data_IF_314490809378
#
_entry.id   IF_314490809378
#
_cell.length_a   1.000
_cell.length_b   1.000
_cell.length_c   1.000
_cell.angle_alpha   90.00
_cell.angle_beta   90.00
_cell.angle_gamma   90.00
#
_symmetry.space_group_name_H-M   'P 1'
#
loop_
_entity.id
_entity.type
_entity.pdbx_description
1 polymer ?
#
# COMPACT_ATOMS: atom_id res chain seq x y z
N UNK A 1 4.64 24.99 1.85
CA UNK A 1 4.39 24.02 1.16
C UNK A 1 5.14 22.71 1.75
N UNK A 2 6.01 22.95 2.27
CA UNK A 2 7.52 21.53 2.63
C UNK A 2 6.60 20.65 3.48
N UNK A 3 6.23 21.24 4.31
CA UNK A 3 5.77 20.64 5.75
C UNK A 3 4.59 19.37 5.59
N UNK A 4 3.71 20.14 4.74
CA UNK A 4 2.61 19.29 4.08
C UNK A 4 2.87 18.40 3.38
N UNK A 5 3.81 18.66 2.49
CA UNK A 5 4.47 17.37 1.01
C UNK A 5 5.10 16.06 2.50
N UNK A 6 5.78 16.72 3.75
CA UNK A 6 7.01 15.84 4.74
C UNK A 6 5.50 14.44 5.10
N UNK A 7 4.49 15.32 5.84
CA UNK A 7 3.32 14.73 6.51
C UNK A 7 2.53 13.84 4.96
N UNK A 8 2.71 13.84 4.13
CA UNK A 8 2.05 13.01 3.51
C UNK A 8 2.72 12.12 2.72
N UNK A 9 4.27 12.36 2.71
CA UNK A 9 5.71 11.75 2.64
C UNK A 9 5.79 10.54 3.71
N UNK A 10 5.40 10.82 5.00
CA UNK A 10 5.16 9.95 5.83
C UNK A 10 4.05 8.68 5.99
N UNK A 11 3.27 9.24 5.16
CA UNK A 11 2.20 8.27 4.88
C UNK A 11 2.50 7.15 3.99
N UNK A 12 2.99 7.93 2.72
CA UNK A 12 3.40 7.23 1.74
C UNK A 12 4.76 6.28 1.82
N UNK A 13 5.60 6.61 2.64
CA UNK A 13 6.78 5.88 2.91
C UNK A 13 6.49 4.51 3.74
N UNK A 14 5.44 5.07 4.89
CA UNK A 14 5.40 4.07 5.97
C UNK A 14 4.35 2.22 4.83
N UNK A 15 4.15 3.03 4.30
CA UNK A 15 2.49 2.25 3.61
C UNK A 15 4.01 1.18 2.51
N UNK A 16 4.85 1.81 1.54
CA UNK A 16 5.49 0.77 0.97
C UNK A 16 6.58 -0.09 2.26
N UNK A 17 6.60 0.48 3.19
CA UNK A 17 7.83 -0.75 4.02
C UNK A 17 6.46 -1.62 4.92
N UNK A 18 5.36 -1.40 5.15
CA UNK A 18 3.98 -2.40 5.72
C UNK A 18 3.72 -3.49 4.44
N UNK A 19 3.91 -2.99 3.21
CA UNK A 19 4.01 -4.18 2.29
C UNK A 19 5.12 -5.04 2.02
N UNK A 20 6.20 -4.94 2.49
CA UNK A 20 7.61 -5.45 2.53
C UNK A 20 7.20 -6.24 3.94
N UNK A 21 7.05 -6.05 5.31
CA UNK A 21 7.02 -6.41 6.07
C UNK A 21 6.12 -7.65 6.56
N UNK A 22 4.84 -7.23 5.65
CA UNK A 22 3.91 -8.43 5.90
C UNK A 22 3.83 -9.67 4.47
N UNK A 23 4.46 -9.26 3.50
CA UNK A 23 4.69 -10.35 2.27
C UNK A 23 5.87 -11.24 3.32
N UNK A 24 6.90 -10.66 4.00
CA UNK A 24 7.92 -11.32 4.64
C UNK A 24 7.15 -12.25 5.65
N UNK A 25 6.15 -12.04 6.48
CA UNK A 25 6.09 -12.77 7.80
C UNK A 25 5.34 -13.42 7.08
N UNK A 26 4.56 -13.18 5.84
CA UNK A 26 3.84 -14.36 5.49
C UNK A 26 4.36 -15.61 5.31
N UNK A 27 6.00 -15.05 4.27
CA UNK A 27 6.67 -16.22 3.56
C UNK A 27 7.20 -17.17 5.03
N UNK A 28 7.52 -16.23 6.10
CA UNK A 28 8.10 -16.97 7.47
C UNK A 28 6.39 -17.81 8.18
N UNK A 29 5.75 -17.19 8.14
CA UNK A 29 4.63 -18.77 8.80
C UNK A 29 4.65 -19.51 7.48
N UNK A 30 4.51 -19.56 6.51
CA UNK A 30 4.78 -21.03 5.52
C UNK A 30 5.85 -21.50 5.92
N UNK A 31 6.82 -21.05 6.41
CA UNK A 31 7.88 -22.27 7.09
C UNK A 31 9.43 -21.96 7.30
N UNK A 32 9.19 -20.95 5.50
CA UNK A 32 10.63 -19.99 5.58
C UNK A 32 11.69 -19.32 6.12
N UNK A 33 12.85 -20.10 6.32
CA UNK A 33 13.73 -19.24 7.19
C UNK A 33 13.37 -17.49 7.21
N UNK A 34 13.95 -16.52 8.12
CA UNK A 34 13.67 -15.37 8.13
C UNK A 34 14.45 -14.67 6.88
N UNK A 35 15.73 -14.97 6.95
CA UNK A 35 16.58 -14.64 5.62
C UNK A 35 15.84 -15.16 4.10
N UNK A 36 15.65 -16.45 4.10
CA UNK A 36 15.27 -16.85 2.49
C UNK A 36 13.67 -15.97 2.68
N UNK A 37 12.28 -15.98 3.49
CA UNK A 37 11.26 -14.77 3.41
C UNK A 37 11.96 -13.60 2.91
N UNK A 38 12.93 -13.02 3.57
CA UNK A 38 12.87 -11.43 3.51
C UNK A 38 13.31 -11.55 2.02
N UNK A 39 14.22 -12.26 1.50
CA UNK A 39 14.75 -12.25 -0.24
C UNK A 39 13.68 -12.48 -1.34
N UNK A 40 12.61 -14.19 -1.08
CA UNK A 40 11.65 -14.20 -2.04
C UNK A 40 10.55 -13.17 -1.64
N UNK A 41 9.84 -12.60 -0.30
CA UNK A 41 9.20 -11.60 -0.16
C UNK A 41 9.55 -10.68 -0.52
N UNK A 42 10.28 -9.97 -0.84
CA UNK A 42 10.95 -8.78 -0.94
C UNK A 42 10.53 -8.53 -2.80
N UNK A 43 11.39 -10.06 -3.02
CA UNK A 43 11.22 -10.35 -4.75
C UNK A 43 9.82 -10.45 -5.48
N UNK A 44 9.41 -10.81 -4.85
CA UNK A 44 7.83 -10.92 -5.54
C UNK A 44 7.31 -9.26 -5.44
N UNK A 45 7.29 -8.61 -4.68
CA UNK A 45 6.54 -6.98 -3.94
C UNK A 45 7.76 -6.09 -4.95
N UNK A 46 8.80 -6.31 -5.72
CA UNK A 46 9.90 -4.96 -5.87
C UNK A 46 9.22 -4.70 -7.18
N UNK A 47 8.84 -5.52 -8.34
CA UNK A 47 7.59 -5.07 -9.51
C UNK A 47 6.72 -3.97 -9.00
N UNK A 48 5.73 -3.98 -8.18
CA UNK A 48 4.99 -2.95 -7.82
C UNK A 48 5.42 -2.39 -6.90
N UNK A 49 6.39 -1.90 -6.10
CA UNK A 49 6.89 -0.77 -5.35
C UNK A 49 7.50 -0.11 -6.22
N UNK A 50 8.16 -0.22 -7.16
CA UNK A 50 8.88 -0.12 -8.78
C UNK A 50 7.80 0.62 -9.03
N UNK A 51 6.92 0.06 -9.74
CA UNK A 51 5.38 0.50 -10.57
C UNK A 51 4.75 1.66 -9.54
N UNK A 52 4.61 1.51 -8.66
CA UNK A 52 3.98 2.47 -7.57
C UNK A 52 4.41 4.10 -7.81
N UNK A 53 6.47 4.00 -7.42
CA UNK A 53 7.28 4.56 -7.22
C UNK A 53 7.56 5.49 -8.75
N UNK A 54 7.43 4.89 -9.81
CA UNK A 54 7.47 5.03 -10.86
C UNK A 54 6.56 6.13 -11.65
N UNK A 55 5.00 5.80 -11.21
CA UNK A 55 3.75 6.17 -11.29
C UNK A 55 3.86 7.32 -10.67
N UNK A 56 3.97 7.42 -9.30
CA UNK A 56 3.95 8.89 -8.50
C UNK A 56 4.93 10.15 -9.62
N UNK A 57 6.01 9.55 -9.65
CA UNK A 57 6.58 10.54 -9.94
C UNK A 57 6.48 11.01 -11.29
N UNK A 58 5.63 10.17 -12.21
CA UNK A 58 5.47 10.50 -13.11
C UNK A 58 3.81 11.42 -13.15
N UNK A 59 3.34 11.34 -12.33
CA UNK A 59 2.15 12.38 -11.54
C UNK A 59 2.56 13.81 -11.18
N UNK A 60 3.52 13.69 -10.26
CA UNK A 60 4.10 14.75 -9.66
C UNK A 60 5.14 15.39 -10.65
N UNK A 61 6.02 14.75 -11.72
CA UNK A 61 6.84 15.92 -12.84
C UNK A 61 6.00 16.54 -13.57
N UNK A 62 4.69 16.53 -14.18
CA UNK A 62 4.19 18.23 -14.80
C UNK A 62 3.85 19.13 -13.86
N UNK A 63 3.46 18.33 -12.47
CA UNK A 63 3.55 20.19 -11.46
C UNK A 63 4.51 20.10 -11.49
N UNK A 64 5.88 19.54 -10.96
CA UNK A 64 6.78 20.35 -10.61
C UNK A 64 7.44 20.91 -12.43
N UNK A 65 6.89 21.07 -13.55
CA UNK A 65 7.47 21.97 -14.17
C UNK A 65 6.44 23.11 -14.74
N UNK A 66 5.24 23.12 -13.95
CA UNK A 66 4.46 24.27 -13.94
C UNK A 66 4.94 25.39 -13.65
N UNK A 67 4.78 26.45 -14.76
CA UNK A 67 5.59 27.92 -14.86
C UNK A 67 4.05 28.71 -13.59
N UNK A 68 4.83 29.96 -13.34
CA UNK A 68 3.80 31.20 -12.62
C UNK A 68 4.12 31.28 -11.27
N UNK A 69 3.40 31.64 -10.62
CA UNK A 69 2.88 32.04 -9.18
C UNK A 69 2.48 30.51 -8.87
N UNK A 70 1.19 30.23 -9.30
CA UNK A 70 0.93 28.53 -8.94
C UNK A 70 2.05 27.70 -8.74
N UNK A 71 2.53 27.60 -10.30
CA UNK A 71 4.21 26.46 -10.25
C UNK A 71 4.73 26.87 -9.14
N UNK A 72 5.37 27.84 -8.82
CA UNK A 72 6.49 28.03 -7.85
C UNK A 72 6.24 27.30 -6.55
N UNK A 73 4.97 27.67 -5.82
CA UNK A 73 4.33 27.12 -4.99
C UNK A 73 4.37 25.77 -5.02
N UNK A 74 3.72 25.18 -6.25
CA UNK A 74 3.27 23.56 -5.80
C UNK A 74 4.68 22.81 -6.61
N UNK A 75 5.57 23.48 -7.06
CA UNK A 75 6.97 22.99 -7.43
C UNK A 75 8.08 22.54 -6.19
N UNK A 76 7.88 23.01 -5.08
CA UNK A 76 8.32 22.52 -3.61
C UNK A 76 7.78 21.44 -3.42
N UNK A 77 6.21 21.80 -3.26
CA UNK A 77 5.58 20.08 -2.83
C UNK A 77 5.38 19.21 -3.61
N UNK A 78 5.53 19.19 -5.17
CA UNK A 78 6.51 18.13 -6.11
C UNK A 78 7.14 17.41 -5.72
N UNK A 79 8.28 18.50 -5.61
CA UNK A 79 9.99 17.65 -6.08
C UNK A 79 10.43 17.02 -4.22
N UNK A 80 9.39 17.89 -3.15
CA UNK A 80 9.58 16.93 -1.67
C UNK A 80 8.82 15.34 -2.11
N UNK A 81 7.67 15.62 -2.22
CA UNK A 81 7.33 14.49 -2.79
C UNK A 81 7.72 13.28 -3.62
N UNK A 82 7.87 13.83 -4.67
CA UNK A 82 8.66 12.97 -6.09
C UNK A 82 10.16 12.20 -4.91
N UNK A 83 10.75 13.02 -4.38
CA UNK A 83 12.29 12.79 -3.85
C UNK A 83 11.44 11.66 -2.61
N UNK A 84 10.49 11.91 -1.63
CA UNK A 84 10.24 11.20 -0.48
C UNK A 84 9.78 10.01 -1.20
N UNK A 85 8.86 10.13 -1.94
CA UNK A 85 8.35 8.48 -2.81
C UNK A 85 9.43 7.45 -3.27
N UNK A 86 10.85 7.99 -3.93
CA UNK A 86 11.99 7.41 -4.45
C UNK A 86 12.69 7.08 -3.54
N UNK A 87 12.74 7.79 -2.29
CA UNK A 87 13.75 7.20 -1.43
C UNK A 87 13.59 6.09 -0.18
N UNK A 88 11.62 6.33 -0.24
CA UNK A 88 10.89 5.11 0.50
C UNK A 88 10.71 3.87 -0.89
N UNK A 89 10.74 3.49 -1.88
CA UNK A 89 11.08 2.73 -2.84
C UNK A 89 12.22 2.15 -2.47
N UNK A 90 13.28 2.96 -2.19
CA UNK A 90 15.31 2.18 -2.52
C UNK A 90 15.06 1.47 -0.83
N UNK A 91 14.71 2.30 0.26
CA UNK A 91 14.34 1.99 1.52
C UNK A 91 13.63 0.53 1.86
N UNK A 92 12.38 0.61 1.22
CA UNK A 92 11.66 -0.54 1.06
C UNK A 92 11.73 -1.80 0.68
N UNK A 93 12.74 -1.56 -0.76
CA UNK A 93 13.39 -2.83 -0.44
C UNK A 93 14.82 -3.22 -0.78
N UNK A 94 15.32 -2.26 0.43
CA UNK A 94 16.76 -2.82 1.02
C UNK A 94 16.81 -2.60 2.30
N UNK A 95 16.40 -1.82 3.01
CA UNK A 95 16.42 -1.74 4.27
C UNK A 95 15.19 -2.47 5.14
N UNK A 96 14.23 -2.31 4.81
CA UNK A 96 13.14 -2.90 5.52
C UNK A 96 13.37 -4.90 5.39
N UNK A 97 13.87 -5.51 4.49
CA UNK A 97 14.12 -7.04 4.14
C UNK A 97 15.30 -7.21 5.08
N UNK A 98 16.18 -6.32 5.11
CA UNK A 98 17.44 -6.86 5.91
C UNK A 98 16.58 -6.62 7.31
N UNK A 99 16.27 -5.28 7.68
CA UNK A 99 15.42 -5.56 9.29
C UNK A 99 14.61 -6.66 9.15
N UNK A 100 13.77 -7.47 8.41
CA UNK A 100 13.06 -8.20 8.79
C UNK A 100 13.80 -9.70 8.72
N UNK A 101 15.17 -9.78 7.91
CA UNK A 101 15.60 -10.75 8.53
C UNK A 101 16.21 -10.82 9.11
N UNK A 102 16.91 -10.02 10.28
CA UNK A 102 17.44 -9.80 11.68
C UNK A 102 16.42 -9.96 13.06
N UNK A 103 15.27 -9.33 12.88
CA UNK A 103 14.26 -8.88 14.02
C UNK A 103 12.95 -9.70 13.56
N UNK A 104 12.72 -10.52 13.20
CA UNK A 104 11.92 -11.49 12.51
C UNK A 104 12.25 -12.42 12.69
N UNK A 105 11.61 -13.84 14.46
CA UNK A 105 12.31 -14.85 15.06
C UNK A 105 11.38 -15.96 13.80
N UNK A 106 11.72 -17.03 13.52
CA UNK A 106 11.47 -17.89 12.83
C UNK A 106 10.58 -18.94 14.11
N UNK A 107 9.72 -19.46 14.19
CA UNK A 107 8.60 -19.42 15.18
C UNK A 107 8.88 -19.36 16.78
N UNK A 108 8.62 -18.01 16.97
CA UNK A 108 7.91 -17.08 17.51
C UNK A 108 6.50 -17.56 18.47
N UNK A 109 5.94 -18.52 19.22
CA UNK A 109 4.79 -18.74 19.57
C UNK A 109 3.88 -17.10 19.92
N UNK A 110 3.00 -16.81 19.24
CA UNK A 110 2.24 -15.53 18.81
C UNK A 110 1.91 -15.32 20.10
N UNK A 111 1.84 -14.16 20.53
CA UNK A 111 1.92 -13.40 22.19
C UNK A 111 0.31 -13.62 22.34
N UNK A 112 0.01 -13.66 23.46
CA UNK A 112 -1.50 -13.41 23.67
C UNK A 112 -2.55 -12.22 23.41
N UNK A 113 -1.40 -11.24 22.91
CA UNK A 113 -1.99 -9.89 23.00
C UNK A 113 -2.36 -10.11 20.75
N UNK A 114 -1.53 -10.56 20.43
CA UNK A 114 -1.41 -10.93 18.93
C UNK A 114 -2.58 -12.11 18.32
N UNK A 115 -2.82 -12.83 19.53
CA UNK A 115 -3.91 -14.27 19.34
C UNK A 115 -4.86 -13.50 19.32
N UNK A 116 -5.40 -12.17 20.25
CA UNK A 116 -6.62 -11.64 20.06
C UNK A 116 -6.68 -10.35 19.19
N UNK A 117 -5.33 -10.30 18.67
CA UNK A 117 -5.83 -8.98 17.09
C UNK A 117 -6.52 -10.33 15.89
N UNK A 118 -5.81 -11.46 16.33
CA UNK A 118 -5.70 -12.03 14.65
C UNK A 118 -7.37 -12.46 14.98
N UNK A 119 -7.88 -12.29 16.23
CA UNK A 119 -9.03 -13.01 16.58
C UNK A 119 -10.19 -11.93 16.11
N UNK A 120 -9.64 -11.27 16.28
CA UNK A 120 -10.45 -9.90 16.18
C UNK A 120 -10.04 -9.53 14.59
N UNK A 121 -9.42 -9.84 13.42
CA UNK A 121 -8.96 -9.91 12.53
C UNK A 121 -9.89 -10.59 11.78
N UNK A 122 -9.85 -11.81 12.16
CA UNK A 122 -10.46 -12.93 11.34
C UNK A 122 -11.79 -12.84 11.93
N UNK A 123 -12.27 -12.74 12.66
CA UNK A 123 -13.61 -12.30 12.80
C UNK A 123 -14.38 -11.13 11.46
N UNK A 124 -13.91 -10.27 11.56
CA UNK A 124 -13.91 -9.00 10.85
C UNK A 124 -13.74 -9.79 8.88
N UNK A 125 -12.78 -10.78 9.05
CA UNK A 125 -12.27 -10.94 7.83
C UNK A 125 -13.37 -12.12 7.22
N UNK A 126 -13.83 -13.13 7.93
CA UNK A 126 -15.03 -13.88 7.82
C UNK A 126 -16.06 -13.06 7.81
N UNK A 127 -16.51 -11.94 8.60
CA UNK A 127 -17.34 -11.10 8.37
C UNK A 127 -17.61 -10.45 6.78
N UNK A 128 -16.55 -9.63 6.24
CA UNK A 128 -16.40 -9.53 4.62
C UNK A 128 -16.79 -10.69 3.82
N UNK A 129 -15.98 -11.97 4.42
CA UNK A 129 -16.41 -12.85 3.12
C UNK A 129 -17.97 -13.04 2.86
N UNK A 130 -18.34 -12.99 4.22
CA UNK A 130 -20.03 -13.54 3.83
C UNK A 130 -20.55 -12.83 3.08
N UNK A 131 -20.33 -11.33 3.67
CA UNK A 131 -20.71 -9.66 2.84
C UNK A 131 -20.72 -9.75 1.69
N UNK A 132 -19.31 -10.22 1.30
CA UNK A 132 -18.75 -10.18 -0.52
C UNK A 132 -20.09 -11.56 -1.09
N UNK A 133 -19.77 -12.68 -0.47
CA UNK A 133 -20.22 -13.96 -1.17
C UNK A 133 -21.95 -13.63 -1.13
N UNK A 134 -22.40 -12.93 0.06
CA UNK A 134 -23.86 -12.42 -0.52
C UNK A 134 -23.78 -11.40 -1.77
N UNK A 135 -23.31 -10.30 -1.77
CA UNK A 135 -23.30 -9.79 -3.05
C UNK A 135 -22.59 -10.01 -3.95
N UNK A 136 -21.82 -10.99 -3.99
CA UNK A 136 -21.53 -12.22 -5.38
C UNK A 136 -22.83 -12.94 -6.08
N UNK A 137 -23.69 -13.48 -5.27
CA UNK A 137 -24.87 -14.14 -5.47
C UNK A 137 -25.97 -13.40 -5.97
N UNK A 138 -25.68 -11.71 -5.60
CA UNK A 138 -27.03 -11.28 -6.20
C UNK A 138 -26.38 -10.09 -7.37
N UNK A 139 -25.48 -10.67 -8.30
CA UNK A 139 -25.00 -9.91 -9.25
C UNK A 139 -26.18 -9.30 -10.03
N UNK A 140 -26.77 -10.03 -10.70
CA UNK A 140 -27.82 -8.84 -11.38
C UNK A 140 -28.25 -7.78 -10.92
N UNK A 141 -28.72 -8.09 -9.57
CA UNK A 141 -28.94 -6.85 -8.96
C UNK A 141 -28.12 -5.40 -8.64
N UNK A 142 -26.81 -5.68 -8.59
CA UNK A 142 -25.91 -4.59 -8.15
C UNK A 142 -25.64 -4.30 -10.10
N UNK A 143 -25.47 -5.36 -11.07
CA UNK A 143 -25.37 -5.12 -12.26
C UNK A 143 -26.72 -3.94 -12.79
N UNK A 144 -27.66 -4.27 -12.11
CA UNK A 144 -28.84 -3.07 -12.28
C UNK A 144 -28.84 -1.83 -11.80
N UNK A 145 -28.25 -2.04 -10.86
CA UNK A 145 -28.35 -0.33 -9.80
C UNK A 145 -27.10 0.17 -10.08
N UNK A 146 -25.94 -0.18 -11.02
CA UNK A 146 -25.01 0.29 -11.93
C UNK A 146 -25.45 1.09 -13.01
N UNK A 147 -26.37 0.36 -14.00
CA UNK A 147 -26.71 0.66 -14.89
C UNK A 147 -28.03 2.13 -14.52
N UNK A 148 -28.55 1.96 -13.26
CA UNK A 148 -29.53 2.88 -13.28
C UNK A 148 -28.42 4.47 -12.62
N UNK A 149 -27.52 3.86 -11.87
CA UNK A 149 -26.74 4.95 -11.39
C UNK A 149 -26.15 5.88 -12.46
N UNK A 150 -25.69 4.98 -13.32
CA UNK A 150 -25.18 5.23 -14.95
C UNK A 150 -25.80 5.87 -16.12
N UNK A 151 -27.41 5.24 -15.87
CA UNK A 151 -28.38 6.27 -16.67
C UNK A 151 -29.00 7.46 -16.09
N UNK A 152 -28.75 7.68 -14.64
CA UNK A 152 -29.11 8.81 -14.25
C UNK A 152 -27.96 9.76 -14.55
N UNK A 153 -26.58 9.73 -14.67
CA UNK A 153 -25.51 11.00 -14.76
C UNK A 153 -25.76 11.81 -15.79
N UNK A 154 -26.70 11.40 -17.26
CA UNK A 154 -26.55 12.07 -18.10
C UNK A 154 -28.23 13.18 -18.05
N UNK A 155 -29.05 13.06 -16.84
CA UNK A 155 -30.18 14.17 -16.64
C UNK A 155 -29.24 14.98 -15.56
N UNK A 156 -28.41 15.19 -14.93
CA UNK A 156 -27.99 16.40 -14.16
C UNK A 156 -26.86 17.39 -15.07
N UNK A 157 -26.60 17.11 -16.26
CA UNK A 157 -26.07 18.33 -17.29
C UNK A 157 -26.95 19.05 -17.80
#
# INVERSE_FOLDING_TARGET
MTLLAMVLAIGLVVDDAIVVLENVDRHIKLGESPFRAAIIGTREIAVPVIAMTLTLGAVYAPIAMMGGITGSLFKEFALTLAGSVFVSGIVALTLSPMMCSKMLKAHAEPSKFEQKVHGVLDGMTNRYERMLGAVMQHRPVFIGFAIIVFASLPHQL
#
